data_IF_393711621097
#
_entry.id   IF_393711621097
#
_cell.length_a   1.000
_cell.length_b   1.000
_cell.length_c   1.000
_cell.angle_alpha   90.00
_cell.angle_beta   90.00
_cell.angle_gamma   90.00
#
_symmetry.space_group_name_H-M   'P 1'
#
loop_
_entity.id
_entity.type
_entity.pdbx_description
1 polymer ?
#
# COMPACT_ATOMS: atom_id res chain seq x y z
N UNK A 1 19.39 -11.00 -9.31
CA UNK A 1 18.46 -12.16 -9.26
C UNK A 1 18.12 -13.25 -8.73
N UNK A 2 17.66 -13.61 -7.89
CA UNK A 2 17.79 -14.98 -6.63
C UNK A 2 17.78 -16.58 -7.28
N UNK A 3 18.54 -17.26 -7.33
CA UNK A 3 18.27 -18.46 -7.41
C UNK A 3 17.82 -19.57 -6.51
N UNK A 4 16.97 -20.52 -6.26
CA UNK A 4 16.73 -20.94 -4.81
C UNK A 4 18.06 -21.92 -4.12
N UNK A 5 18.39 -22.17 -5.22
CA UNK A 5 19.69 -23.49 -4.84
C UNK A 5 20.97 -23.51 -6.05
N UNK A 6 22.03 -24.14 -5.78
CA UNK A 6 23.27 -24.08 -6.48
C UNK A 6 23.22 -24.65 -7.84
N UNK A 7 22.20 -25.48 -8.30
CA UNK A 7 22.31 -26.43 -9.17
C UNK A 7 21.62 -25.52 -10.14
N UNK A 8 20.47 -24.95 -9.40
CA UNK A 8 20.02 -23.89 -10.20
C UNK A 8 20.21 -22.70 -10.79
N UNK A 9 21.49 -22.07 -9.69
CA UNK A 9 22.30 -20.97 -9.77
C UNK A 9 23.23 -20.99 -11.39
N UNK A 10 23.63 -22.14 -11.67
CA UNK A 10 24.46 -22.95 -12.34
C UNK A 10 23.84 -23.06 -13.71
N UNK A 11 22.70 -23.73 -13.77
CA UNK A 11 22.04 -23.80 -14.95
C UNK A 11 21.37 -22.33 -15.51
N UNK A 12 20.95 -21.74 -14.29
CA UNK A 12 20.66 -20.62 -15.39
C UNK A 12 22.04 -19.15 -15.20
N UNK A 13 22.76 -19.61 -14.96
CA UNK A 13 23.65 -18.89 -15.37
C UNK A 13 24.90 -19.22 -16.64
N UNK A 14 24.41 -20.10 -16.93
CA UNK A 14 24.90 -21.14 -18.45
C UNK A 14 24.20 -20.29 -19.59
N UNK A 15 22.42 -20.68 -18.99
CA UNK A 15 21.81 -20.72 -20.19
C UNK A 15 20.72 -19.36 -20.63
N UNK A 16 20.73 -18.50 -19.37
CA UNK A 16 20.12 -17.19 -19.19
C UNK A 16 20.94 -15.79 -19.30
N UNK A 17 21.92 -15.63 -18.83
CA UNK A 17 22.81 -14.54 -18.28
C UNK A 17 22.99 -13.95 -19.85
N UNK A 18 23.53 -13.93 -20.62
CA UNK A 18 23.60 -13.68 -21.77
C UNK A 18 22.37 -13.30 -22.57
N UNK A 19 21.59 -13.98 -22.65
CA UNK A 19 19.83 -13.73 -23.38
C UNK A 19 19.59 -12.43 -22.56
N UNK A 20 19.35 -12.94 -21.31
CA UNK A 20 19.22 -11.01 -20.33
C UNK A 20 19.93 -10.07 -20.33
N UNK A 21 20.82 -10.20 -20.64
CA UNK A 21 22.41 -8.64 -20.59
C UNK A 21 21.68 -7.91 -22.17
N UNK A 22 21.45 -9.06 -23.36
CA UNK A 22 21.07 -8.58 -24.48
C UNK A 22 19.79 -7.31 -24.08
N UNK A 23 18.74 -8.46 -23.82
CA UNK A 23 17.85 -7.67 -23.65
C UNK A 23 17.42 -6.85 -23.12
N UNK A 24 18.11 -6.55 -21.97
CA UNK A 24 18.20 -5.58 -20.80
C UNK A 24 18.92 -4.33 -21.42
N UNK A 25 19.79 -4.51 -22.45
CA UNK A 25 20.68 -3.81 -22.86
C UNK A 25 19.56 -2.82 -24.27
N UNK A 26 19.03 -3.73 -25.02
CA UNK A 26 18.28 -3.13 -26.29
C UNK A 26 16.94 -2.44 -25.19
N UNK A 27 16.49 -2.81 -24.37
CA UNK A 27 14.94 -1.91 -23.37
C UNK A 27 15.40 -0.76 -22.97
N UNK A 28 16.61 -0.35 -22.49
CA UNK A 28 17.26 0.46 -21.54
C UNK A 28 18.31 1.10 -22.09
N UNK A 29 18.57 1.02 -23.58
CA UNK A 29 19.64 1.91 -23.98
C UNK A 29 21.09 1.65 -23.41
N UNK A 30 20.95 0.87 -21.75
CA UNK A 30 22.63 0.78 -21.49
C UNK A 30 23.03 -0.13 -22.01
N UNK A 31 24.66 0.15 -21.85
CA UNK A 31 25.69 -0.65 -23.03
C UNK A 31 26.63 -0.97 -22.06
N UNK A 32 26.08 -1.12 -20.56
CA UNK A 32 27.50 -1.91 -19.57
C UNK A 32 26.27 -1.97 -18.95
N UNK A 33 25.28 -3.59 -18.77
CA UNK A 33 24.42 -3.64 -17.57
C UNK A 33 25.26 -5.40 -17.67
N UNK A 34 25.26 -5.50 -16.22
CA UNK A 34 25.95 -6.71 -15.51
C UNK A 34 25.36 -7.56 -15.25
N UNK A 35 24.28 -8.41 -15.66
CA UNK A 35 23.09 -9.45 -14.59
C UNK A 35 23.86 -10.53 -14.13
N UNK A 36 23.91 -10.21 -12.58
CA UNK A 36 24.71 -11.26 -11.61
C UNK A 36 23.08 -11.81 -10.80
N UNK A 37 23.71 -13.30 -10.87
CA UNK A 37 22.33 -14.54 -10.30
C UNK A 37 23.61 -14.92 -9.09
N UNK A 38 22.34 -14.64 -7.67
CA UNK A 38 22.98 -15.20 -6.82
C UNK A 38 22.36 -15.87 -5.78
N UNK A 39 22.57 -16.58 -5.01
CA UNK A 39 21.80 -17.80 -3.73
C UNK A 39 21.21 -16.59 -3.00
N UNK A 40 20.18 -17.10 -2.06
CA UNK A 40 19.36 -16.44 -0.77
C UNK A 40 20.49 -15.91 -0.07
N UNK A 41 21.67 -16.95 0.19
CA UNK A 41 22.62 -16.81 1.14
C UNK A 41 23.48 -15.38 0.63
N UNK A 42 23.67 -15.70 -0.44
CA UNK A 42 24.35 -14.42 -1.01
C UNK A 42 24.16 -12.77 -1.55
N UNK A 43 23.04 -13.18 -1.15
CA UNK A 43 22.37 -12.15 -0.95
C UNK A 43 22.81 -10.96 -0.30
N UNK A 44 23.20 -9.73 -0.71
CA UNK A 44 24.15 -9.08 0.21
C UNK A 44 22.75 -8.47 0.78
N UNK A 45 23.02 -8.80 2.34
CA UNK A 45 21.85 -7.98 2.78
C UNK A 45 21.84 -6.76 2.45
N UNK A 46 20.62 -6.51 1.90
CA UNK A 46 20.10 -5.29 1.39
C UNK A 46 20.06 -4.36 2.60
N UNK A 47 21.55 -3.59 2.47
CA UNK A 47 21.90 -2.38 3.69
C UNK A 47 20.42 -2.29 3.62
N UNK A 48 19.97 -2.41 4.25
CA UNK A 48 18.81 -1.92 5.35
C UNK A 48 19.41 -0.71 5.25
N UNK A 49 18.59 0.02 4.57
CA UNK A 49 18.68 1.73 4.54
C UNK A 49 18.36 1.98 6.24
N UNK A 50 19.20 1.55 6.51
CA UNK A 50 19.09 2.22 8.16
C UNK A 50 20.67 2.72 8.70
N UNK A 51 20.80 3.50 7.31
CA UNK A 51 21.50 5.04 7.01
C UNK A 51 19.94 6.02 6.70
N UNK A 52 19.13 5.71 6.00
CA UNK A 52 18.06 6.70 6.95
C UNK A 52 18.20 7.01 8.09
N UNK A 53 18.33 8.54 8.14
CA UNK A 53 18.55 9.20 9.70
C UNK A 53 17.54 8.41 10.26
N UNK A 54 17.60 8.25 11.95
CA UNK A 54 16.23 7.56 12.48
C UNK A 54 15.46 8.31 13.13
N UNK A 55 15.46 8.98 12.18
CA UNK A 55 14.13 10.53 11.77
C UNK A 55 12.77 10.06 10.69
N UNK A 56 13.74 9.53 9.98
CA UNK A 56 12.51 9.13 8.76
C UNK A 56 11.72 7.67 9.48
N UNK A 57 12.26 6.78 9.54
CA UNK A 57 11.69 5.58 10.35
C UNK A 57 10.74 5.64 11.63
N UNK A 58 11.23 7.04 12.40
CA UNK A 58 10.11 7.19 12.85
C UNK A 58 9.11 8.14 12.73
N UNK A 59 9.36 9.20 11.35
CA UNK A 59 8.34 10.02 10.92
C UNK A 59 7.44 9.03 10.25
N UNK A 60 7.71 7.84 9.30
CA UNK A 60 6.87 6.86 8.69
C UNK A 60 5.69 6.15 9.27
N UNK A 61 6.52 5.46 10.70
CA UNK A 61 5.76 4.99 12.03
C UNK A 61 4.64 6.03 12.54
N UNK A 62 4.98 7.12 13.12
CA UNK A 62 4.14 8.00 13.22
C UNK A 62 2.85 8.64 12.09
N UNK A 63 3.23 8.51 11.21
CA UNK A 63 2.14 9.07 10.33
C UNK A 63 1.38 7.51 9.60
N UNK A 64 1.65 6.66 10.00
CA UNK A 64 1.28 5.24 9.98
C UNK A 64 0.14 5.25 11.43
N UNK A 65 0.56 5.67 12.54
CA UNK A 65 -0.18 5.39 13.38
C UNK A 65 -1.11 6.48 13.09
N UNK A 66 -1.20 7.45 12.83
CA UNK A 66 -1.81 8.96 12.77
C UNK A 66 -3.03 8.19 11.84
N UNK A 67 -2.84 7.65 10.71
CA UNK A 67 -3.37 7.37 9.77
C UNK A 67 -4.48 6.13 9.76
N UNK A 68 -3.88 5.41 11.31
CA UNK A 68 -4.72 4.27 12.11
C UNK A 68 -4.26 3.21 11.34
N UNK A 69 -2.82 2.56 10.58
CA UNK A 69 -2.58 1.64 10.39
C UNK A 69 -2.13 0.92 10.85
N UNK A 70 -2.63 -0.76 10.28
CA UNK A 70 -2.29 -1.76 10.92
C UNK A 70 -0.73 -2.43 10.39
N UNK A 71 0.78 -2.25 10.80
CA UNK A 71 1.86 -2.46 10.58
C UNK A 71 1.86 -3.74 9.74
N UNK A 72 1.04 -4.88 10.36
CA UNK A 72 1.48 -6.22 9.34
C UNK A 72 0.57 -6.03 8.21
N UNK A 73 -0.26 -5.26 8.18
CA UNK A 73 -1.21 -5.31 6.48
C UNK A 73 -0.37 -4.22 5.79
N UNK A 74 0.42 -5.14 4.98
CA UNK A 74 0.96 -4.34 3.42
C UNK A 74 1.05 -5.51 2.56
N UNK A 75 1.84 -4.91 1.12
CA UNK A 75 1.45 -5.63 0.09
C UNK A 75 2.65 -6.93 -0.29
N UNK A 76 3.73 -6.85 0.52
CA UNK A 76 4.77 -7.55 0.89
C UNK A 76 4.08 -9.07 1.73
N UNK A 77 3.24 -8.96 2.60
CA UNK A 77 2.77 -9.53 3.43
C UNK A 77 1.29 -10.31 2.97
N UNK A 78 0.88 -9.87 1.75
CA UNK A 78 -0.30 -9.96 1.38
C UNK A 78 -0.55 -11.32 0.49
N UNK A 79 -0.69 -12.49 0.48
CA UNK A 79 -0.78 -13.93 -0.01
C UNK A 79 -1.69 -13.58 -0.96
N UNK A 80 -1.00 -13.48 -2.33
CA UNK A 80 -1.84 -13.39 -3.76
C UNK A 80 -1.72 -14.83 -4.04
N UNK A 81 -2.99 -15.42 -4.24
CA UNK A 81 -4.12 -16.40 -5.27
C UNK A 81 -4.66 -15.91 -6.68
N UNK A 82 -5.13 -16.84 -7.03
CA UNK A 82 -5.71 -16.56 -8.56
C UNK A 82 -6.85 -15.51 -8.34
N UNK A 83 -7.76 -15.86 -6.78
CA UNK A 83 -8.83 -15.54 -6.91
C UNK A 83 -9.11 -13.82 -6.02
N UNK A 84 -7.93 -13.56 -5.63
CA UNK A 84 -7.80 -12.09 -5.42
C UNK A 84 -6.20 -11.22 -6.27
N UNK A 85 -5.70 -12.06 -7.40
CA UNK A 85 -4.85 -11.41 -7.79
C UNK A 85 -5.41 -9.89 -9.25
N UNK A 86 -6.58 -9.87 -8.95
CA UNK A 86 -7.22 -8.54 -9.99
C UNK A 86 -7.21 -7.68 -8.52
N UNK A 87 -7.96 -8.15 -7.91
CA UNK A 87 -8.05 -6.73 -6.37
C UNK A 87 -6.95 -6.30 -6.04
N UNK A 88 -5.59 -7.25 -6.01
CA UNK A 88 -4.21 -7.29 -5.51
C UNK A 88 -3.90 -5.97 -6.53
N UNK A 89 -3.80 -6.42 -7.49
CA UNK A 89 -3.26 -6.00 -8.51
C UNK A 89 -4.00 -3.87 -9.05
N UNK A 90 -5.44 -4.35 -8.77
CA UNK A 90 -5.82 -2.72 -8.45
C UNK A 90 -5.39 -2.35 -7.67
N UNK A 91 -5.41 -2.91 -6.26
CA UNK A 91 -4.79 -1.76 -5.30
C UNK A 91 -3.55 -1.22 -5.49
N UNK A 92 -2.67 -1.99 -6.20
CA UNK A 92 -1.18 -1.77 -6.39
C UNK A 92 -1.31 -0.61 -7.10
N UNK A 93 -2.14 -0.84 -8.31
CA UNK A 93 -2.11 0.32 -9.24
C UNK A 93 -2.98 1.82 -8.59
N UNK A 94 -3.86 1.92 -7.32
CA UNK A 94 -4.57 2.67 -6.96
C UNK A 94 -3.30 3.62 -6.05
N UNK A 95 -2.28 2.88 -5.60
CA UNK A 95 -1.39 3.35 -4.46
C UNK A 95 -0.07 3.76 -4.92
N UNK A 96 -0.12 3.15 -6.52
CA UNK A 96 0.86 4.17 -7.32
C UNK A 96 0.84 5.10 -8.05
N UNK A 97 -0.74 4.94 -8.26
CA UNK A 97 -0.82 7.01 -8.87
C UNK A 97 -2.64 6.88 -8.40
N UNK A 98 -2.71 7.40 -6.96
CA UNK A 98 -4.13 8.10 -6.28
C UNK A 98 -4.52 8.71 -6.95
N UNK A 99 -6.21 8.65 -7.17
CA UNK A 99 -7.05 9.43 -8.37
C UNK A 99 -7.18 9.38 -9.11
N UNK A 100 -6.08 8.58 -10.42
CA UNK A 100 -6.03 8.66 -11.44
C UNK A 100 -6.48 7.49 -12.11
N UNK A 101 -6.05 6.14 -11.26
CA UNK A 101 -6.08 4.98 -12.28
C UNK A 101 -7.98 4.42 -11.36
N UNK A 102 -7.95 4.37 -10.56
CA UNK A 102 -9.52 4.22 -10.30
C UNK A 102 -9.85 5.07 -9.08
N UNK A 103 -10.61 5.87 -9.17
CA UNK A 103 -11.10 6.85 -8.05
C UNK A 103 -12.76 6.49 -8.41
N UNK A 104 -14.05 6.18 -7.32
CA UNK A 104 -13.23 5.27 -6.01
C UNK A 104 -12.70 3.87 -6.51
N UNK A 105 -12.00 3.01 -5.83
CA UNK A 105 -11.86 1.71 -5.88
C UNK A 105 -13.04 1.19 -4.47
N UNK A 106 -13.81 0.55 -5.16
CA UNK A 106 -14.49 -0.47 -4.45
C UNK A 106 -14.02 -1.64 -4.50
N UNK A 107 -13.88 -2.05 -3.61
CA UNK A 107 -13.19 -3.84 -3.10
C UNK A 107 -14.63 -4.51 -2.04
N UNK A 108 -14.95 -5.66 -2.85
CA UNK A 108 -15.88 -6.36 -2.31
C UNK A 108 -15.95 -7.85 -2.03
N UNK A 109 -16.26 -8.68 -0.98
CA UNK A 109 -16.21 -9.95 -0.98
C UNK A 109 -16.69 -10.47 0.54
N UNK A 110 -16.24 -11.96 0.33
CA UNK A 110 -16.61 -12.46 1.60
C UNK A 110 -15.96 -11.81 3.01
N UNK A 111 -16.41 -12.33 3.88
CA UNK A 111 -15.01 -12.17 5.19
C UNK A 111 -13.68 -12.99 5.09
N UNK A 112 -12.80 -12.47 5.72
CA UNK A 112 -11.54 -12.86 5.87
C UNK A 112 -10.67 -13.23 4.53
N UNK A 113 -11.33 -12.70 3.42
CA UNK A 113 -10.49 -12.49 1.98
C UNK A 113 -9.68 -11.34 1.71
N UNK A 114 -9.53 -10.23 2.98
CA UNK A 114 -8.18 -9.87 3.06
C UNK A 114 -8.38 -8.50 2.44
N UNK A 115 -9.52 -8.09 2.28
CA UNK A 115 -9.80 -6.86 1.86
C UNK A 115 -9.38 -5.64 2.58
N UNK A 116 -9.97 -5.64 3.83
CA UNK A 116 -8.70 -4.63 5.22
C UNK A 116 -7.29 -4.71 5.01
N UNK A 117 -6.95 -5.84 4.51
CA UNK A 117 -5.09 -5.92 4.29
C UNK A 117 -5.19 -5.20 3.45
N UNK A 118 -5.42 -5.09 2.19
CA UNK A 118 -5.31 -4.48 0.93
C UNK A 118 -5.41 -3.03 0.95
N UNK A 119 -6.54 -2.65 1.54
CA UNK A 119 -6.73 -0.90 1.45
C UNK A 119 -5.35 -0.38 2.94
N UNK A 120 -5.05 -1.18 3.96
CA UNK A 120 -3.81 -0.71 5.16
C UNK A 120 -2.56 -0.70 4.00
N UNK A 121 -2.26 -1.78 2.60
CA UNK A 121 -1.00 -2.04 2.20
C UNK A 121 -1.34 -0.88 0.99
N UNK A 122 -2.14 -0.37 0.42
CA UNK A 122 -2.37 0.70 -0.11
C UNK A 122 -1.74 2.20 0.68
N UNK A 123 -2.72 2.52 2.02
CA UNK A 123 -2.22 3.66 2.46
C UNK A 123 -0.57 3.28 2.96
N UNK A 124 -0.30 2.24 3.59
CA UNK A 124 1.34 1.96 3.88
C UNK A 124 2.09 2.21 2.59
N UNK A 125 1.73 2.11 1.19
CA UNK A 125 2.62 2.05 -0.09
C UNK A 125 2.88 3.70 -0.32
N UNK A 126 1.38 4.72 0.09
CA UNK A 126 1.43 5.55 -0.59
C UNK A 126 2.21 6.63 0.62
N UNK A 127 2.02 6.18 1.77
CA UNK A 127 2.87 7.19 2.94
C UNK A 127 4.55 6.79 3.06
N UNK A 128 5.04 5.34 2.40
CA UNK A 128 6.23 5.36 2.45
C UNK A 128 6.95 5.79 1.15
N UNK A 129 5.92 6.54 -0.30
CA UNK A 129 6.48 6.78 -1.31
C UNK A 129 6.42 8.56 -1.61
N UNK A 130 5.22 8.97 -0.87
CA UNK A 130 4.87 10.34 -0.70
C UNK A 130 5.15 10.81 0.94
N UNK A 131 6.18 11.56 1.32
CA UNK A 131 5.83 12.35 2.84
C UNK A 131 4.67 13.61 3.11
N UNK A 132 3.82 14.01 2.00
CA UNK A 132 3.17 14.99 2.03
C UNK A 132 1.78 14.53 1.93
N UNK A 133 1.40 13.36 1.51
CA UNK A 133 0.06 12.89 1.35
C UNK A 133 -0.46 12.31 2.68
N UNK A 134 -1.59 13.32 3.02
CA UNK A 134 -2.63 12.81 3.70
C UNK A 134 -3.07 11.50 3.79
N UNK A 135 -3.00 10.46 4.46
CA UNK A 135 -4.02 9.29 4.11
C UNK A 135 -4.64 9.17 5.56
N UNK A 136 -5.80 8.60 5.34
CA UNK A 136 -6.40 8.37 6.79
C UNK A 136 -7.11 7.26 6.21
N UNK A 137 -7.48 6.06 7.27
CA UNK A 137 -8.27 4.67 7.23
C UNK A 137 -9.34 5.25 8.15
N UNK A 138 -10.37 4.67 7.89
CA UNK A 138 -11.49 4.96 9.02
C UNK A 138 -12.55 3.91 8.56
N UNK A 139 -12.96 3.20 10.02
CA UNK A 139 -14.75 2.16 9.78
C UNK A 139 -15.65 3.20 9.51
N UNK A 140 -16.57 2.68 8.03
CA UNK A 140 -17.83 3.81 8.20
C UNK A 140 -18.50 3.75 9.72
N UNK A 141 -18.46 2.88 10.86
CA UNK A 141 -18.86 2.40 12.01
C UNK A 141 -18.67 4.31 12.53
N UNK A 142 -16.70 3.75 12.88
CA UNK A 142 -16.05 5.03 13.11
C UNK A 142 -16.71 6.39 12.75
N UNK A 143 -16.68 6.59 11.47
CA UNK A 143 -16.97 7.74 10.52
C UNK A 143 -18.50 8.13 10.94
N UNK A 144 -19.59 7.38 10.97
CA UNK A 144 -20.64 7.67 11.41
C UNK A 144 -20.64 8.15 12.78
N UNK A 145 -20.67 7.46 13.59
CA UNK A 145 -20.09 8.04 15.40
C UNK A 145 -19.56 9.40 14.98
N UNK A 146 -18.47 9.45 14.54
CA UNK A 146 -18.17 10.90 14.88
C UNK A 146 -18.75 12.20 13.90
N UNK A 147 -19.58 11.97 12.89
CA UNK A 147 -20.19 12.60 12.53
C UNK A 147 -21.73 12.90 13.15
N UNK A 148 -22.42 11.71 13.98
CA UNK A 148 -23.36 12.50 15.15
C UNK A 148 -23.20 12.88 16.22
N UNK A 149 -21.69 12.17 16.98
CA UNK A 149 -21.30 13.21 18.12
C UNK A 149 -21.08 14.81 17.32
N UNK A 150 -20.80 14.82 16.45
CA UNK A 150 -20.19 16.23 16.04
C UNK A 150 -21.93 16.74 15.61
N UNK A 151 -22.69 16.54 15.52
CA UNK A 151 -24.24 17.02 15.09
C UNK A 151 -24.94 17.00 16.62
N UNK A 152 -24.75 15.96 17.34
CA UNK A 152 -25.44 16.44 18.93
C UNK A 152 -25.12 17.54 19.48
N UNK A 153 -23.51 17.82 19.61
CA UNK A 153 -22.63 18.93 20.16
C UNK A 153 -23.59 20.18 19.67
N UNK A 154 -24.04 20.14 18.15
CA UNK A 154 -24.55 21.96 17.72
C UNK A 154 -23.34 22.77 17.63
N UNK A 155 -22.38 22.60 17.95
CA UNK A 155 -21.16 23.60 17.76
C UNK A 155 -20.64 23.84 16.49
N UNK A 156 -20.69 24.87 15.79
CA UNK A 156 -20.70 25.16 14.61
C UNK A 156 -19.02 25.11 14.62
N UNK A 157 -18.03 24.94 15.44
CA UNK A 157 -16.46 24.70 15.73
C UNK A 157 -16.09 22.96 15.39
N UNK A 158 -17.23 22.33 16.11
CA UNK A 158 -16.82 21.15 16.03
C UNK A 158 -17.34 20.75 14.93
N UNK A 159 -18.54 21.04 14.01
CA UNK A 159 -18.71 20.44 12.70
C UNK A 159 -17.49 21.16 11.82
N UNK A 160 -17.12 22.08 11.78
CA UNK A 160 -15.74 22.77 10.92
C UNK A 160 -14.75 21.93 11.07
N UNK A 161 -14.18 21.41 12.36
CA UNK A 161 -13.20 20.48 12.75
C UNK A 161 -13.59 19.33 11.73
N UNK A 162 -14.99 18.86 11.98
CA UNK A 162 -14.93 17.41 11.29
C UNK A 162 -14.84 17.53 9.52
N UNK A 163 -15.35 18.44 9.11
CA UNK A 163 -14.83 19.35 7.88
C UNK A 163 -14.14 19.18 7.18
N UNK A 164 -12.85 20.09 7.73
CA UNK A 164 -11.56 20.28 7.88
C UNK A 164 -10.87 19.07 7.92
N UNK A 165 -11.43 18.38 9.04
CA UNK A 165 -10.53 16.49 8.83
C UNK A 165 -10.56 15.81 7.78
N UNK A 166 -11.83 15.53 7.01
CA UNK A 166 -11.99 14.54 6.11
C UNK A 166 -12.31 15.55 5.06
N UNK A 167 -11.97 16.17 4.77
CA UNK A 167 -11.69 17.52 3.32
C UNK A 167 -10.11 17.61 2.82
N UNK A 168 -9.35 17.72 3.92
CA UNK A 168 -8.20 17.38 3.85
C UNK A 168 -7.09 17.02 3.57
N UNK A 169 -8.11 15.63 3.33
CA UNK A 169 -7.13 14.24 3.17
C UNK A 169 -7.24 13.72 1.54
N UNK A 170 -5.95 13.42 1.02
CA UNK A 170 -5.60 13.46 -0.30
C UNK A 170 -6.13 11.67 -0.55
N UNK A 171 -5.98 10.81 0.39
CA UNK A 171 -6.51 9.44 0.53
C UNK A 171 -7.60 9.00 0.86
N UNK A 172 -9.03 9.28 1.19
CA UNK A 172 -9.43 8.17 1.66
C UNK A 172 -9.82 7.02 2.21
N UNK A 173 -9.70 6.16 2.93
CA UNK A 173 -9.59 4.54 2.97
C UNK A 173 -10.92 4.17 4.27
N UNK A 174 -12.08 3.83 3.66
CA UNK A 174 -13.41 3.37 4.58
C UNK A 174 -13.44 2.29 4.37
N UNK A 175 -13.57 1.36 5.36
CA UNK A 175 -13.63 -0.15 5.62
C UNK A 175 -15.21 -0.14 5.76
N UNK A 176 -15.60 -1.85 5.49
CA UNK A 176 -17.12 -1.82 6.30
C UNK A 176 -18.41 -0.85 5.65
N UNK A 177 -18.48 -0.64 4.98
CA UNK A 177 -19.13 0.57 4.41
C UNK A 177 -20.61 0.18 4.34
N UNK A 178 -21.11 -1.33 4.48
CA UNK A 178 -22.32 -1.97 4.57
C UNK A 178 -23.06 -1.44 5.82
N UNK A 179 -22.39 -0.79 6.67
CA UNK A 179 -22.68 -0.49 8.09
C UNK A 179 -23.50 0.69 7.99
N UNK A 180 -23.44 1.51 6.73
CA UNK A 180 -23.82 2.83 6.37
C UNK A 180 -25.41 2.75 6.13
N UNK A 181 -25.62 1.58 5.33
CA UNK A 181 -27.14 0.84 4.15
C UNK A 181 -28.09 1.49 5.40
N UNK A 182 -29.19 1.92 5.05
CA UNK A 182 -30.29 2.37 6.06
C UNK A 182 -29.68 3.30 6.99
N UNK A 183 -29.08 3.86 7.24
CA UNK A 183 -28.80 5.58 8.11
C UNK A 183 -29.50 5.89 7.26
N UNK A 184 -30.26 6.48 6.59
CA UNK A 184 -30.71 7.43 5.76
C UNK A 184 -30.15 8.80 5.87
N UNK A 185 -30.12 9.40 7.50
CA UNK A 185 -29.57 10.49 7.91
C UNK A 185 -27.86 10.66 7.90
N UNK A 186 -27.06 9.58 7.10
CA UNK A 186 -25.70 8.98 6.94
C UNK A 186 -25.35 9.28 5.44
N UNK A 187 -26.16 9.09 4.86
CA UNK A 187 -26.04 8.98 3.18
C UNK A 187 -25.92 9.97 2.49
#
# INVERSE_FOLDING_TARGET
IVASDQVRLSYINKNYKLPLQVTISEVTGMTDCEVKFILPEDVPAKKSISDAAPDQDNRFKARCEEANLNPKYTFNTFIVGSNNKLAQAAALAVAESPGNTYNPLFIYGGAGLGKTHLMHSIAHFIIENDDNSKVLYVTSEEFTNELIETIRNGNNTAMSKFREKYRNIDVLLIDDIQFIIGKESTQ
#
